data_IF_916324567498
#
_entry.id   IF_916324567498
#
_cell.length_a   1.000
_cell.length_b   1.000
_cell.length_c   1.000
_cell.angle_alpha   90.00
_cell.angle_beta   90.00
_cell.angle_gamma   90.00
#
_symmetry.space_group_name_H-M   'P 1'
#
loop_
_entity.id
_entity.type
_entity.pdbx_description
1 polymer ?
#
# COMPACT_ATOMS: atom_id res chain seq x y z
N UNK A 1 13.67 -1.99 -1.49
CA UNK A 1 12.68 -3.01 -2.07
C UNK A 1 10.89 -2.49 -2.39
N UNK A 2 10.44 -2.78 -2.96
CA UNK A 2 9.19 -2.71 -3.80
C UNK A 2 8.18 -3.39 -3.66
N UNK A 3 7.39 -3.94 -2.94
CA UNK A 3 6.18 -4.89 -3.42
C UNK A 3 4.92 -4.20 -3.64
N UNK A 4 3.86 -5.15 -4.46
CA UNK A 4 3.29 -5.26 -5.15
C UNK A 4 2.29 -6.03 -4.98
N UNK A 5 1.03 -5.43 -4.69
CA UNK A 5 -0.13 -6.43 -4.44
C UNK A 5 -1.16 -6.37 -5.74
N UNK A 6 -1.30 -7.80 -6.45
CA UNK A 6 -1.75 -7.90 -7.83
C UNK A 6 -3.68 -8.86 -7.37
N UNK A 7 -4.09 -8.32 -8.59
CA UNK A 7 -5.28 -9.53 -8.45
C UNK A 7 -5.90 -9.09 -9.93
N UNK A 8 -5.96 -10.02 -10.95
CA UNK A 8 -6.53 -10.14 -12.08
C UNK A 8 -6.52 -8.78 -13.04
N UNK A 9 -5.32 -8.55 -13.13
CA UNK A 9 -4.77 -7.24 -13.82
C UNK A 9 -3.46 -6.86 -14.61
N UNK A 10 -3.57 -7.99 -14.88
CA UNK A 10 -2.28 -8.44 -15.46
C UNK A 10 -1.37 -7.24 -16.76
N UNK A 11 -2.49 -6.45 -17.50
CA UNK A 11 -1.29 -5.72 -18.12
C UNK A 11 -1.04 -4.59 -17.28
N UNK A 12 -1.97 -3.95 -15.83
CA UNK A 12 -1.69 -2.97 -15.39
C UNK A 12 -0.39 -3.21 -14.34
N UNK A 13 -0.28 -4.15 -14.21
CA UNK A 13 0.86 -4.97 -13.30
C UNK A 13 2.25 -5.24 -13.76
N UNK A 14 1.95 -5.14 -15.18
CA UNK A 14 3.08 -5.35 -16.27
C UNK A 14 3.64 -3.73 -16.50
N UNK A 15 2.73 -2.95 -16.73
CA UNK A 15 3.29 -1.60 -16.59
C UNK A 15 3.90 -1.00 -15.49
N UNK A 16 3.27 -1.49 -13.97
CA UNK A 16 3.62 -0.71 -13.26
C UNK A 16 5.52 -1.66 -12.64
N UNK A 17 5.62 -3.15 -13.03
CA UNK A 17 7.02 -3.49 -13.10
C UNK A 17 7.84 -2.82 -14.01
N UNK A 18 7.37 -2.58 -15.12
CA UNK A 18 8.31 -1.70 -16.08
C UNK A 18 8.56 -0.15 -15.99
N UNK A 19 7.76 0.35 -14.78
CA UNK A 19 8.11 1.42 -14.03
C UNK A 19 9.01 1.60 -12.74
N UNK A 20 9.18 0.15 -12.35
CA UNK A 20 9.96 -0.06 -10.97
C UNK A 20 11.64 0.40 -11.12
N UNK A 21 12.24 1.33 -10.82
CA UNK A 21 13.69 2.08 -10.56
C UNK A 21 14.62 0.16 -10.25
N UNK A 22 13.91 -0.70 -9.77
CA UNK A 22 14.57 -2.04 -9.47
C UNK A 22 13.36 -3.30 -9.41
N UNK A 23 14.16 -4.61 -9.39
CA UNK A 23 13.36 -5.90 -9.13
C UNK A 23 11.87 -5.94 -7.86
N UNK A 24 10.77 -5.59 -8.64
CA UNK A 24 10.08 -5.97 -7.56
C UNK A 24 9.27 -7.21 -6.65
N UNK A 25 8.99 -7.20 -5.51
CA UNK A 25 8.31 -8.38 -5.27
C UNK A 25 6.84 -7.94 -5.62
N UNK A 26 6.16 -8.86 -6.55
CA UNK A 26 4.82 -9.40 -6.66
C UNK A 26 3.98 -10.71 -5.87
N UNK A 27 3.08 -9.82 -5.30
CA UNK A 27 2.29 -10.78 -4.32
C UNK A 27 0.81 -10.55 -5.16
N UNK A 28 0.73 -11.70 -5.76
CA UNK A 28 -0.57 -12.15 -6.34
C UNK A 28 -1.67 -13.17 -5.60
N UNK A 29 -2.92 -12.08 -5.54
CA UNK A 29 -3.64 -13.15 -4.73
C UNK A 29 -4.55 -14.13 -5.34
N UNK A 30 -3.91 -14.99 -5.99
CA UNK A 30 -4.82 -16.36 -6.59
C UNK A 30 -5.36 -15.61 -8.01
N UNK A 31 -4.61 -15.02 -8.79
CA UNK A 31 -5.51 -14.30 -10.29
C UNK A 31 -5.10 -15.52 -11.33
N UNK A 32 -5.80 -15.11 -12.16
CA UNK A 32 -6.36 -16.46 -13.43
C UNK A 32 -5.21 -16.31 -14.78
N UNK A 33 -4.72 -15.22 -14.26
CA UNK A 33 -3.50 -14.99 -15.19
C UNK A 33 -2.63 -15.79 -15.26
N UNK A 34 -2.16 -15.98 -16.70
CA UNK A 34 -0.45 -16.72 -17.02
C UNK A 34 0.27 -15.87 -16.11
N UNK A 35 1.32 -16.36 -14.93
CA UNK A 35 2.30 -15.48 -14.53
C UNK A 35 3.98 -15.65 -15.35
N UNK A 36 3.75 -16.61 -16.51
CA UNK A 36 4.73 -16.67 -17.18
C UNK A 36 5.60 -14.91 -18.38
N UNK A 37 5.03 -14.21 -18.54
CA UNK A 37 5.16 -13.29 -18.98
C UNK A 37 5.97 -12.18 -18.24
N UNK A 38 5.86 -12.68 -16.75
CA UNK A 38 6.73 -11.80 -15.55
C UNK A 38 8.01 -12.20 -14.91
N UNK A 39 7.75 -13.84 -15.62
CA UNK A 39 9.32 -14.26 -15.29
C UNK A 39 10.52 -13.54 -15.26
N UNK A 40 11.63 -13.40 -14.74
CA UNK A 40 12.78 -12.48 -15.12
C UNK A 40 12.44 -11.11 -14.93
N UNK A 41 11.45 -10.82 -14.40
CA UNK A 41 11.06 -9.03 -14.47
C UNK A 41 10.67 -8.55 -12.67
N UNK A 42 10.41 -9.89 -12.40
CA UNK A 42 9.40 -9.65 -10.82
C UNK A 42 9.90 -10.64 -9.61
N UNK A 43 10.49 -11.12 -8.49
CA UNK A 43 10.23 -11.88 -8.22
C UNK A 43 8.21 -12.18 -7.71
N UNK A 44 7.69 -13.34 -8.41
CA UNK A 44 6.69 -13.40 -8.70
C UNK A 44 6.06 -13.97 -7.75
N UNK A 45 4.99 -14.02 -6.55
CA UNK A 45 4.87 -15.09 -5.91
C UNK A 45 3.12 -15.39 -6.02
N UNK A 46 2.34 -16.32 -6.08
CA UNK A 46 0.84 -16.66 -6.19
C UNK A 46 0.70 -17.29 -5.17
N UNK A 47 -0.45 -16.53 -4.49
CA UNK A 47 -1.13 -17.17 -3.45
C UNK A 47 -2.76 -17.90 -3.36
N UNK A 48 -2.75 -18.68 -3.26
CA UNK A 48 -4.38 -18.99 -2.87
C UNK A 48 -5.48 -18.50 -2.36
N UNK A 49 -4.80 -17.16 -2.05
CA UNK A 49 -6.14 -16.71 -0.86
C UNK A 49 -6.75 -15.27 -1.34
N UNK A 50 -8.27 -15.81 -2.04
CA UNK A 50 -8.89 -14.65 -2.31
C UNK A 50 -9.45 -13.68 -1.41
N UNK A 51 -9.85 -12.61 -2.06
CA UNK A 51 -10.48 -11.59 -1.37
C UNK A 51 -10.19 -11.01 -0.04
N UNK A 52 -10.99 -10.12 1.20
CA UNK A 52 -10.64 -9.73 2.17
C UNK A 52 -9.24 -10.09 2.82
N UNK A 53 -9.98 -11.95 3.13
CA UNK A 53 -9.10 -12.74 3.81
C UNK A 53 -7.18 -12.89 2.88
N UNK A 54 -7.57 -13.35 1.68
CA UNK A 54 -6.75 -13.26 1.18
C UNK A 54 -5.70 -12.11 1.40
N UNK A 55 -6.29 -10.76 1.02
CA UNK A 55 -5.38 -9.35 1.01
C UNK A 55 -4.76 -9.28 2.19
N UNK A 56 -5.43 -9.42 3.51
CA UNK A 56 -5.00 -9.49 5.03
C UNK A 56 -2.96 -10.90 5.30
N UNK A 57 -3.62 -12.02 4.75
CA UNK A 57 -2.46 -12.51 4.45
C UNK A 57 -1.47 -12.39 3.63
N UNK A 58 -1.84 -12.03 2.31
CA UNK A 58 -0.66 -11.24 1.10
C UNK A 58 -0.10 -10.02 2.32
N UNK A 59 -0.24 -9.12 3.07
CA UNK A 59 0.13 -8.36 3.80
C UNK A 59 0.99 -8.75 4.70
N UNK A 60 0.71 -10.01 5.61
CA UNK A 60 1.27 -10.77 6.27
C UNK A 60 2.42 -11.46 5.92
N UNK A 61 2.09 -12.15 4.46
CA UNK A 61 3.37 -12.34 3.93
C UNK A 61 4.80 -11.63 3.66
N UNK A 62 4.05 -10.24 3.33
CA UNK A 62 4.55 -8.74 2.46
C UNK A 62 5.97 -8.70 3.76
N UNK A 63 5.14 -8.48 4.73
CA UNK A 63 5.83 -8.03 6.19
C UNK A 63 6.86 -9.05 6.71
N UNK A 64 6.96 -10.73 6.58
CA UNK A 64 7.62 -11.55 6.34
C UNK A 64 8.71 -11.34 5.21
N UNK A 65 8.62 -11.47 4.22
CA UNK A 65 9.49 -10.48 3.10
C UNK A 65 10.49 -9.36 3.60
N UNK A 66 9.83 -8.59 4.34
CA UNK A 66 10.32 -7.05 4.29
C UNK A 66 11.34 -7.75 5.91
N UNK A 67 10.97 -8.14 6.53
CA UNK A 67 11.61 -8.91 7.67
C UNK A 67 13.00 -9.87 7.71
N UNK A 68 12.79 -10.54 6.49
CA UNK A 68 14.03 -11.09 5.43
C UNK A 68 14.59 -10.39 5.19
N UNK A 69 15.01 -9.33 4.37
CA UNK A 69 15.30 -8.37 3.39
C UNK A 69 16.16 -7.57 4.42
N UNK A 70 17.83 -7.41 3.74
CA UNK A 70 18.17 -6.31 4.62
C UNK A 70 17.89 -4.56 4.25
N UNK A 71 16.59 -4.85 3.42
CA UNK A 71 16.33 -3.27 2.68
C UNK A 71 16.06 -2.27 4.04
N UNK A 72 16.62 -1.01 3.89
CA UNK A 72 16.08 -0.30 4.91
C UNK A 72 14.74 0.31 4.78
N UNK A 73 14.45 0.84 3.66
CA UNK A 73 13.28 1.04 3.10
C UNK A 73 12.07 0.45 2.36
N UNK A 74 10.98 0.79 2.09
CA UNK A 74 10.24 -0.04 1.68
C UNK A 74 8.98 0.45 1.09
N UNK A 75 8.27 0.02 -0.40
CA UNK A 75 7.33 0.92 -0.79
C UNK A 75 6.24 0.06 -1.31
N UNK A 76 5.24 0.02 -1.05
CA UNK A 76 3.78 -1.15 -0.82
C UNK A 76 3.23 -0.11 -1.97
N UNK A 77 3.02 -1.20 -2.94
CA UNK A 77 1.81 -0.76 -4.28
C UNK A 77 0.58 -1.63 -4.81
N UNK A 78 -0.46 -0.79 -4.98
CA UNK A 78 -1.59 -1.80 -5.78
C UNK A 78 -1.16 -2.13 -7.48
N UNK A 79 -1.25 -3.14 -7.90
CA UNK A 79 -1.42 -2.86 -9.04
C UNK A 79 -1.99 -2.25 -10.39
N UNK A 80 -2.43 -1.43 -9.71
CA UNK A 80 -3.80 0.19 -10.43
C UNK A 80 -2.83 1.13 -10.39
N UNK A 81 -1.77 1.03 -10.03
CA UNK A 81 -0.76 2.50 -9.65
C UNK A 81 -0.13 2.44 -10.68
N UNK A 82 0.22 3.61 -11.24
CA UNK A 82 1.35 4.03 -12.13
C UNK A 82 1.84 5.41 -12.45
N UNK A 83 2.80 5.94 -13.08
CA UNK A 83 3.66 7.31 -13.25
C UNK A 83 3.84 7.76 -11.41
N UNK A 84 4.50 6.19 -10.76
CA UNK A 84 4.92 6.27 -9.34
C UNK A 84 6.49 7.59 -9.43
N UNK A 85 6.27 8.38 -8.87
CA UNK A 85 7.54 9.33 -8.61
C UNK A 85 8.60 8.87 -7.80
N UNK A 86 9.54 7.94 -8.49
CA UNK A 86 10.04 7.54 -7.90
C UNK A 86 11.63 7.71 -7.63
N UNK A 87 11.85 9.32 -8.30
CA UNK A 87 13.01 10.18 -7.87
C UNK A 87 12.29 11.26 -6.48
N UNK A 88 11.51 11.23 -6.38
CA UNK A 88 10.91 11.90 -4.68
C UNK A 88 11.28 11.10 -3.71
N UNK A 89 10.56 9.39 -4.08
CA UNK A 89 10.53 8.60 -2.81
C UNK A 89 12.44 8.35 -2.71
N UNK A 90 13.06 8.38 -3.23
CA UNK A 90 14.76 7.55 -3.61
C UNK A 90 15.04 9.10 -2.18
N UNK A 91 14.48 10.54 -2.25
CA UNK A 91 15.08 11.01 -1.29
C UNK A 91 15.00 11.08 0.09
N UNK A 92 13.86 10.18 0.21
CA UNK A 92 12.73 9.65 1.86
C UNK A 92 13.91 9.21 2.35
N UNK A 93 14.91 9.47 2.80
CA UNK A 93 16.38 8.64 3.75
C UNK A 93 16.03 8.74 5.37
N UNK A 94 14.72 8.93 6.07
CA UNK A 94 14.98 9.40 7.50
C UNK A 94 15.18 8.45 8.30
N UNK A 95 16.28 8.30 9.44
CA UNK A 95 15.89 7.50 10.07
C UNK A 95 15.22 6.77 11.30
N UNK A 96 13.97 8.20 11.45
CA UNK A 96 13.18 7.97 12.70
C UNK A 96 11.84 6.94 11.69
N UNK A 97 11.62 6.66 12.09
CA UNK A 97 10.05 6.20 11.76
C UNK A 97 8.98 6.84 10.72
N UNK A 98 8.61 6.11 9.63
CA UNK A 98 7.45 7.01 9.33
C UNK A 98 6.74 6.07 8.69
N UNK A 99 5.99 6.59 8.01
CA UNK A 99 4.70 6.38 6.61
C UNK A 99 4.19 7.34 5.91
N UNK A 100 4.33 7.26 4.59
CA UNK A 100 4.33 8.32 3.41
C UNK A 100 3.34 7.34 2.76
N UNK A 101 2.08 7.84 2.46
CA UNK A 101 1.06 7.71 1.97
C UNK A 101 1.15 8.29 0.20
N UNK A 102 0.87 7.46 -0.70
CA UNK A 102 1.75 8.26 -2.07
C UNK A 102 0.79 9.00 -2.83
N UNK A 103 -0.50 8.58 -2.48
CA UNK A 103 -1.86 8.91 -3.23
C UNK A 103 -2.55 9.47 -2.20
N UNK A 104 -2.96 11.04 -2.77
CA UNK A 104 -4.53 11.63 -1.83
C UNK A 104 -5.65 11.91 -2.52
N UNK A 105 -6.11 11.05 -2.07
CA UNK A 105 -7.39 10.78 -2.99
C UNK A 105 -8.39 11.48 -1.86
N UNK A 106 -8.14 12.49 -1.03
CA UNK A 106 -9.24 13.29 -0.04
C UNK A 106 -9.78 12.85 1.24
N UNK A 107 -9.14 11.78 1.26
CA UNK A 107 -9.90 10.54 2.42
C UNK A 107 -8.82 10.97 4.04
N UNK A 108 -8.14 11.66 3.53
CA UNK A 108 -7.18 12.54 4.74
C UNK A 108 -8.12 12.60 6.15
N UNK A 109 -9.02 13.09 5.63
CA UNK A 109 -9.73 13.54 6.92
C UNK A 109 -10.90 12.84 7.72
N UNK A 110 -11.15 11.37 6.66
CA UNK A 110 -12.00 10.23 7.00
C UNK A 110 -11.69 9.35 8.42
N UNK A 111 -10.36 9.31 8.91
CA UNK A 111 -9.65 8.54 9.54
C UNK A 111 -9.40 9.58 10.83
N UNK A 112 -10.06 9.72 12.24
CA UNK A 112 -9.58 10.03 13.74
C UNK A 112 -8.59 10.57 14.01
N UNK A 113 -9.12 11.75 15.28
CA UNK A 113 -8.34 11.65 16.29
C UNK A 113 -6.67 12.91 16.24
N UNK A 114 -6.72 12.82 14.90
CA UNK A 114 -5.44 13.66 14.72
C UNK A 114 -6.03 15.47 13.49
N UNK A 115 -5.84 16.25 13.93
CA UNK A 115 -6.42 17.31 13.17
C UNK A 115 -5.09 17.39 12.24
N UNK A 116 -5.51 17.28 10.63
CA UNK A 116 -4.51 17.60 9.60
C UNK A 116 -3.18 18.66 9.96
N UNK A 117 -1.79 18.32 9.72
CA UNK A 117 -1.40 19.21 9.64
C UNK A 117 -0.33 19.38 8.67
N UNK A 118 -0.69 20.85 8.41
CA UNK A 118 0.35 21.32 6.73
C UNK A 118 2.20 20.79 7.73
N UNK A 119 3.02 20.55 6.50
CA UNK A 119 3.98 20.11 6.48
C UNK A 119 4.80 19.72 5.55
N UNK A 120 6.08 19.95 5.54
CA UNK A 120 6.94 19.35 4.27
C UNK A 120 7.54 18.40 4.73
N UNK A 121 7.62 17.52 3.90
CA UNK A 121 8.81 15.96 3.69
C UNK A 121 9.24 16.02 2.74
N UNK A 122 10.58 16.47 3.15
CA UNK A 122 12.13 16.72 1.78
C UNK A 122 11.36 17.08 1.02
N UNK A 123 11.31 18.38 1.25
CA UNK A 123 11.02 18.93 -0.08
C UNK A 123 9.35 19.03 -0.89
N UNK A 124 8.63 17.88 -0.30
CA UNK A 124 7.28 17.75 -0.89
C UNK A 124 6.18 18.47 0.48
N UNK A 125 5.40 19.31 -0.13
CA UNK A 125 4.39 20.13 0.67
C UNK A 125 3.32 18.40 0.62
N UNK A 126 3.14 18.61 2.13
CA UNK A 126 2.51 17.40 2.51
C UNK A 126 1.58 17.83 3.81
N UNK A 127 0.65 16.80 4.04
CA UNK A 127 -0.25 16.69 5.06
C UNK A 127 0.33 15.37 6.52
N UNK A 128 0.45 15.98 7.47
CA UNK A 128 0.66 14.86 9.15
C UNK A 128 -1.24 14.36 9.06
N UNK A 129 -1.44 13.00 8.98
CA UNK A 129 -2.39 12.37 9.47
C UNK A 129 -2.21 11.58 10.14
N UNK A 130 -3.27 10.70 10.47
CA UNK A 130 -3.89 9.14 11.36
C UNK A 130 -3.90 8.28 10.86
N UNK A 131 -3.88 8.25 9.30
CA UNK A 131 -4.32 6.84 8.60
C UNK A 131 -3.10 6.68 7.62
N UNK A 132 -2.94 5.74 7.30
CA UNK A 132 -2.36 5.14 6.54
C UNK A 132 -2.96 4.14 5.15
N UNK A 133 -2.87 4.18 4.30
CA UNK A 133 -3.61 3.05 3.19
C UNK A 133 -2.76 2.07 2.26
N UNK A 134 -3.01 1.11 1.33
CA UNK A 134 -2.46 -0.01 1.02
C UNK A 134 -1.49 0.90 -0.23
N UNK A 135 -0.97 2.05 -0.57
CA UNK A 135 -0.04 2.54 -0.68
C UNK A 135 1.03 3.47 -0.19
N UNK A 136 1.91 3.05 0.33
CA UNK A 136 2.90 4.20 1.21
C UNK A 136 4.15 3.57 1.19
N UNK A 137 5.17 4.86 1.63
CA UNK A 137 6.14 4.37 1.45
C UNK A 137 6.92 4.58 2.62
N UNK A 138 7.76 3.81 3.26
CA UNK A 138 7.99 3.95 5.02
C UNK A 138 9.45 3.19 4.87
N UNK A 139 10.19 3.43 6.03
CA UNK A 139 11.02 2.52 6.80
C UNK A 139 11.27 1.27 7.70
N UNK A 140 12.20 0.43 7.60
CA UNK A 140 12.04 -1.07 8.69
C UNK A 140 11.87 0.02 9.91
N UNK A 141 12.32 0.44 10.54
CA UNK A 141 11.77 1.48 11.93
C UNK A 141 10.49 1.17 11.74
N UNK A 142 9.86 1.63 11.10
CA UNK A 142 8.30 1.61 10.86
C UNK A 142 7.88 0.68 10.54
N UNK A 143 7.84 -0.76 10.32
CA UNK A 143 7.68 -1.63 10.17
C UNK A 143 7.89 -2.82 11.32
N UNK A 144 8.77 -2.42 12.02
CA UNK A 144 9.27 -3.01 13.83
C UNK A 144 8.12 -2.69 14.22
N UNK A 145 7.19 -1.56 14.31
CA UNK A 145 6.32 -1.25 15.21
C UNK A 145 5.33 -2.49 15.02
N UNK A 146 4.91 -3.10 13.40
CA UNK A 146 4.08 -3.83 13.08
C UNK A 146 4.92 -5.20 13.75
N UNK A 147 6.47 -5.35 14.14
CA UNK A 147 6.14 -6.83 14.69
C UNK A 147 6.46 -7.58 13.16
N UNK A 148 6.58 -7.24 12.00
CA UNK A 148 6.43 -7.28 10.41
C UNK A 148 5.54 -8.45 10.19
N UNK A 149 4.15 -8.41 10.97
CA UNK A 149 2.88 -9.45 11.12
C UNK A 149 1.93 -8.55 11.00
N UNK A 150 0.87 -9.61 10.42
CA UNK A 150 -0.38 -8.98 10.69
C UNK A 150 -1.09 -10.27 11.35
N UNK A 151 -1.68 -9.71 12.62
CA UNK A 151 -2.30 -10.84 13.70
C UNK A 151 -3.43 -11.40 12.96
N UNK A 152 -3.80 -12.44 13.92
CA UNK A 152 -5.48 -12.80 13.05
C UNK A 152 -6.33 -12.23 13.77
N UNK A 153 -6.94 -12.19 12.92
CA UNK A 153 -8.64 -11.34 12.72
C UNK A 153 -10.10 -12.10 12.84
N UNK A 154 -10.74 -11.63 13.61
CA UNK A 154 -11.99 -12.28 13.63
C UNK A 154 -12.45 -12.94 12.30
N UNK A 155 -12.71 -13.82 11.73
CA UNK A 155 -13.27 -14.21 10.42
C UNK A 155 -14.71 -13.52 10.37
N UNK A 156 -15.41 -13.56 11.31
CA UNK A 156 -16.70 -12.41 10.84
C UNK A 156 -16.61 -11.02 10.31
N UNK A 157 -15.53 -10.31 10.12
CA UNK A 157 -15.13 -9.28 9.96
C UNK A 157 -14.70 -9.41 8.34
N UNK A 158 -14.44 -11.01 7.86
CA UNK A 158 -14.26 -10.87 6.21
C UNK A 158 -15.43 -11.42 5.69
N UNK A 159 -16.42 -11.49 6.51
CA UNK A 159 -17.48 -12.06 6.15
C UNK A 159 -18.94 -11.31 5.94
N UNK A 160 -18.64 -9.72 6.29
CA UNK A 160 -19.24 -9.01 6.50
C UNK A 160 -18.84 -8.11 4.55
N UNK A 161 -19.83 -7.82 3.85
CA UNK A 161 -20.02 -6.95 2.90
C UNK A 161 -19.64 -5.33 2.79
N UNK A 162 -19.93 -4.88 3.93
CA UNK A 162 -19.72 -3.41 4.01
C UNK A 162 -18.57 -3.48 4.66
N UNK A 163 -17.87 -4.23 5.07
CA UNK A 163 -16.49 -3.84 6.03
C UNK A 163 -15.40 -4.32 4.88
N UNK A 164 -13.98 -3.27 4.57
CA UNK A 164 -13.10 -3.58 3.85
C UNK A 164 -12.06 -4.43 4.93
N UNK A 165 -11.36 -5.07 4.01
CA UNK A 165 -10.10 -5.47 4.79
C UNK A 165 -9.33 -5.51 6.22
N UNK A 166 -9.63 -4.18 6.44
CA UNK A 166 -9.25 -3.57 7.70
C UNK A 166 -7.65 -3.76 7.74
N UNK A 167 -6.88 -3.85 6.73
CA UNK A 167 -5.69 -3.78 6.75
C UNK A 167 -4.90 -2.31 7.23
N UNK A 168 -5.39 -1.42 6.40
CA UNK A 168 -5.06 0.42 6.41
C UNK A 168 -5.45 0.47 7.98
N UNK A 169 -6.24 0.31 8.61
CA UNK A 169 -7.07 1.07 9.83
C UNK A 169 -6.00 -0.45 11.26
N UNK A 170 -5.81 -1.59 10.09
CA UNK A 170 -5.39 -2.24 11.61
C UNK A 170 -3.64 -1.23 11.59
N UNK A 171 -2.72 -1.06 10.62
CA UNK A 171 -1.56 -0.40 10.73
C UNK A 171 -1.62 0.99 11.05
N UNK A 172 -2.32 1.25 10.37
CA UNK A 172 -2.73 2.84 11.31
C UNK A 172 -2.77 2.98 12.47
N UNK A 173 -3.63 2.56 12.99
CA UNK A 173 -3.47 2.34 14.68
C UNK A 173 -2.37 2.02 15.60
N UNK A 174 -1.62 0.98 14.46
CA UNK A 174 -0.08 0.46 15.56
C UNK A 174 0.65 1.34 14.91
N UNK A 175 0.76 2.59 14.20
CA UNK A 175 1.78 3.77 13.82
C UNK A 175 1.15 4.60 14.57
N UNK A 176 0.17 4.86 15.12
CA UNK A 176 -0.67 6.02 15.92
C UNK A 176 -0.43 5.65 17.03
N UNK A 177 -0.51 4.60 18.13
CA UNK A 177 -0.06 4.22 19.05
C UNK A 177 1.50 3.99 19.51
N UNK A 178 2.23 3.81 18.55
CA UNK A 178 3.40 3.95 18.61
C UNK A 178 4.42 5.42 17.52
N UNK A 179 3.36 6.48 18.11
CA UNK A 179 4.05 7.37 18.00
C UNK A 179 4.77 7.93 15.91
N UNK A 180 4.73 6.80 15.34
CA UNK A 180 5.00 6.43 14.03
C UNK A 180 4.40 7.73 13.11
N UNK A 181 5.04 8.96 12.87
CA UNK A 181 4.30 10.37 11.62
C UNK A 181 3.47 9.34 10.69
N UNK A 182 2.37 9.98 10.09
CA UNK A 182 1.88 9.34 8.89
C UNK A 182 1.98 10.94 8.34
N UNK A 183 2.33 10.39 6.58
CA UNK A 183 2.02 11.73 6.21
C UNK A 183 1.43 11.34 4.76
N UNK A 184 0.73 12.45 4.23
CA UNK A 184 0.01 12.49 2.50
C UNK A 184 1.12 13.58 1.74
N UNK A 185 1.08 13.34 0.44
CA UNK A 185 1.48 14.26 -0.29
C UNK A 185 0.12 15.33 -0.45
N UNK A 186 0.25 16.56 -0.77
CA UNK A 186 -0.66 17.47 -1.14
C UNK A 186 -0.72 17.26 -2.78
N UNK A 187 0.04 16.68 -3.45
CA UNK A 187 -0.41 16.27 -4.84
C UNK A 187 0.09 14.76 -4.95
N UNK A 188 -0.38 14.03 -5.01
CA UNK A 188 -0.09 12.51 -5.39
C UNK A 188 0.95 12.49 -5.96
N UNK A 189 1.58 11.63 -5.36
CA UNK A 189 3.04 10.40 -6.42
C UNK A 189 3.14 9.59 -6.88
N UNK A 190 1.73 9.00 -7.43
CA UNK A 190 0.97 8.02 -8.03
C UNK A 190 0.14 8.66 -8.45
N UNK A 191 -0.57 7.99 -9.76
CA UNK A 191 -1.96 8.00 -10.15
C UNK A 191 -2.25 6.98 -10.32
N UNK A 192 -4.02 6.58 -9.74
CA UNK A 192 -4.24 5.40 -9.65
C UNK A 192 -5.36 5.23 -10.81
N UNK A 193 -5.15 4.27 -11.63
CA UNK A 193 -5.50 3.27 -12.59
C UNK A 193 -7.92 3.82 -12.36
N UNK A 194 -8.36 4.26 -12.83
CA UNK A 194 -9.65 4.36 -12.58
C UNK A 194 -10.93 2.96 -12.79
N UNK A 195 -10.31 1.94 -12.28
CA UNK A 195 -10.61 0.48 -12.46
C UNK A 195 -11.41 0.44 -11.32
N UNK A 196 -12.51 -0.33 -11.42
CA UNK A 196 -14.04 -1.33 -9.89
C UNK A 196 -12.55 -1.66 -9.35
N UNK A 197 -12.37 -1.34 -8.27
CA UNK A 197 -12.14 -2.07 -6.96
C UNK A 197 -12.46 -3.80 -7.16
N UNK A 198 -11.19 -4.89 -7.64
CA UNK A 198 -11.43 -6.15 -7.55
C UNK A 198 -11.84 -6.65 -6.70
N UNK A 199 -11.57 -5.83 -5.19
CA UNK A 199 -11.99 -6.26 -3.83
C UNK A 199 -13.07 -6.25 -3.21
N UNK A 200 -13.80 -4.81 -3.36
CA UNK A 200 -14.61 -3.62 -3.60
C UNK A 200 -15.64 -3.20 -4.75
N UNK A 201 -16.31 -4.22 -5.47
CA UNK A 201 -16.57 -3.53 -6.36
C UNK A 201 -17.99 -2.21 -6.54
N UNK A 202 -18.58 -2.68 -4.94
CA UNK A 202 -19.72 -1.84 -4.63
C UNK A 202 -19.43 -0.16 -4.13
N UNK A 203 -18.48 -0.06 -3.42
CA UNK A 203 -17.75 1.10 -2.32
C UNK A 203 -17.10 1.41 -3.62
N UNK A 204 -16.38 1.52 -4.76
CA UNK A 204 -16.12 2.46 -5.60
C UNK A 204 -17.36 3.35 -6.61
N UNK A 205 -18.38 2.34 -6.21
CA UNK A 205 -19.54 3.38 -7.44
C UNK A 205 -19.97 4.75 -6.78
N UNK A 206 -19.72 4.77 -5.28
CA UNK A 206 -20.07 5.83 -4.98
C UNK A 206 -19.22 6.83 -4.17
N UNK A 207 -18.11 7.30 -4.66
CA UNK A 207 -16.99 8.15 -4.66
C UNK A 207 -16.58 8.34 -6.09
N UNK A 208 -17.40 10.26 -6.43
CA UNK A 208 -16.92 10.87 -7.37
C UNK A 208 -15.44 11.04 -7.61
N UNK A 209 -14.23 10.59 -8.52
CA UNK A 209 -13.59 10.56 -8.63
C UNK A 209 -13.09 12.11 -8.91
N UNK A 210 -12.93 12.84 -8.50
CA UNK A 210 -12.25 14.58 -8.48
C UNK A 210 -11.35 14.10 -9.70
N UNK A 211 -11.52 14.69 -10.88
CA UNK A 211 -10.47 14.93 -12.22
C UNK A 211 -9.12 14.93 -11.64
N UNK A 212 -8.31 14.89 -11.78
CA UNK A 212 -7.10 15.65 -11.69
C UNK A 212 -5.71 15.41 -12.58
#
# INVERSE_FOLDING_TARGET
MIVIFSYNRPEMLKRLIEECPEKPIVIDDGSNFDAMPFVGMCEFHRLNHKGKRGFWANWHYALQRCKASDDEYFTFLADDFHSVEWQTLSRFKRKKPFAYNLLNDGRTECFIACKPVDKEFYGVPSIQVGFTDCGYHCNRSALKVLNFTMPPVDPMRFDNPEMSSGVGAYQSTQFFINLVPMYVPKKSLVKHGNHPSMMHPELRKKVPLIDQ
#
